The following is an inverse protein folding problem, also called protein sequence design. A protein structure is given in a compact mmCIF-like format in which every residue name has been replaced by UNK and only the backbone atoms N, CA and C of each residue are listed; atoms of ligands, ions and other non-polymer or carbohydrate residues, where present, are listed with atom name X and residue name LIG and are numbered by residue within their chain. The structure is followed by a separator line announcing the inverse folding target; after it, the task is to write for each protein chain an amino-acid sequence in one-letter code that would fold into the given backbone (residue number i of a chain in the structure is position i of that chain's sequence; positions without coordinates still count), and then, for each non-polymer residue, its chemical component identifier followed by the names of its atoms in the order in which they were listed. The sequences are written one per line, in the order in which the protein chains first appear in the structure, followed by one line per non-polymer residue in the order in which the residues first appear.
data_IF_903912278069
#
_entry.id   IF_903912278069
#
_cell.length_a   1.000
_cell.length_b   1.000
_cell.length_c   1.000
_cell.angle_alpha   90.00
_cell.angle_beta   90.00
_cell.angle_gamma   90.00
#
_symmetry.space_group_name_H-M   'P 1'
#
loop_
_entity.id
_entity.type
_entity.pdbx_description
1 polymer ?
#
# COMPACT_ATOMS: atom_id res chain seq x y z
N UNK A 1 14.86 7.09 27.44
CA UNK A 1 14.93 8.14 25.94
C UNK A 1 14.95 6.68 25.05
N UNK A 2 14.50 5.95 24.09
CA UNK A 2 14.41 4.57 23.54
C UNK A 2 14.60 5.06 22.09
N UNK A 3 15.36 4.26 21.18
CA UNK A 3 15.28 4.32 20.15
C UNK A 3 14.13 3.27 19.41
N UNK A 4 13.30 3.67 18.54
CA UNK A 4 12.06 2.40 18.11
C UNK A 4 12.53 2.23 16.78
N UNK A 5 12.35 0.84 16.26
CA UNK A 5 12.97 0.84 14.64
C UNK A 5 11.51 0.59 14.21
N UNK A 6 11.04 1.10 13.42
CA UNK A 6 9.76 0.82 12.71
C UNK A 6 9.88 0.12 11.07
N UNK A 7 9.22 -1.01 10.99
CA UNK A 7 10.31 -1.59 9.61
C UNK A 7 8.40 -1.25 9.00
N UNK A 8 9.31 -0.59 7.56
CA UNK A 8 7.59 -0.30 6.47
C UNK A 8 8.36 -0.26 4.95
N UNK A 9 7.44 -0.60 3.82
CA UNK A 9 7.70 -0.67 3.01
C UNK A 9 8.17 0.50 2.35
N UNK A 10 9.06 0.35 1.55
CA UNK A 10 10.02 1.11 0.74
C UNK A 10 8.72 2.13 -0.36
N UNK A 11 7.55 2.10 -0.20
CA UNK A 11 6.41 2.96 -1.23
C UNK A 11 6.27 4.10 -0.64
N UNK A 12 5.95 5.03 -1.16
CA UNK A 12 5.61 6.49 -0.94
C UNK A 12 4.66 6.33 0.35
N UNK A 13 3.46 5.31 -0.91
CA UNK A 13 2.56 5.52 0.42
C UNK A 13 2.42 4.68 1.71
N UNK A 14 3.54 3.84 1.95
CA UNK A 14 3.88 3.15 3.14
C UNK A 14 4.77 3.93 4.50
N UNK A 15 5.02 4.67 3.81
CA UNK A 15 6.41 5.41 4.61
C UNK A 15 5.52 6.60 4.80
N UNK A 16 4.17 7.25 3.80
CA UNK A 16 3.61 7.80 4.52
C UNK A 16 2.43 7.56 5.08
N UNK A 17 2.01 6.35 5.44
CA UNK A 17 1.24 5.67 6.32
C UNK A 17 2.02 5.08 7.92
N UNK A 18 3.49 5.21 7.67
CA UNK A 18 4.42 4.74 8.71
C UNK A 18 4.47 5.97 9.83
N UNK A 19 5.12 7.40 8.67
CA UNK A 19 4.96 8.79 9.62
C UNK A 19 3.71 9.06 9.82
N UNK A 20 2.62 8.99 9.35
CA UNK A 20 1.46 9.00 10.50
C UNK A 20 0.82 8.22 11.55
N UNK A 21 1.23 6.96 11.50
CA UNK A 21 1.80 6.28 12.98
C UNK A 21 2.55 6.81 13.97
N UNK A 22 4.07 7.47 13.14
CA UNK A 22 4.69 8.21 14.30
C UNK A 22 4.94 9.23 15.01
N UNK A 23 3.38 10.16 14.18
CA UNK A 23 2.75 11.11 15.08
C UNK A 23 2.07 11.15 15.91
N UNK A 24 0.86 10.27 15.45
CA UNK A 24 1.03 9.71 17.07
C UNK A 24 0.96 8.61 17.87
N UNK A 25 2.32 8.21 17.79
CA UNK A 25 3.47 7.91 18.67
C UNK A 25 3.60 8.78 19.62
N UNK A 26 3.69 9.56 18.98
CA UNK A 26 4.81 11.05 19.44
C UNK A 26 3.77 11.73 20.29
N UNK A 27 3.02 11.67 20.29
CA UNK A 27 1.77 12.35 21.15
C UNK A 27 1.72 12.13 23.06
N UNK A 28 2.21 10.23 22.68
CA UNK A 28 1.87 9.98 23.72
C UNK A 28 3.10 9.49 24.38
N UNK A 29 4.20 9.45 23.83
CA UNK A 29 6.03 8.97 23.57
C UNK A 29 6.41 10.24 23.02
N UNK A 30 6.97 11.28 23.43
CA UNK A 30 7.52 12.24 23.12
C UNK A 30 9.33 12.38 23.45
N UNK A 31 9.32 11.80 24.11
CA UNK A 31 11.06 11.67 24.46
C UNK A 31 11.74 10.47 23.88
N UNK A 32 10.96 9.69 22.90
CA UNK A 32 11.67 8.46 21.94
C UNK A 32 11.74 8.86 20.87
N UNK A 33 12.44 8.16 20.34
CA UNK A 33 12.94 8.59 19.16
C UNK A 33 12.78 7.08 17.99
N UNK A 34 11.64 7.51 16.75
CA UNK A 34 11.50 6.56 15.60
C UNK A 34 12.27 6.90 14.89
N UNK A 35 12.77 5.72 14.08
CA UNK A 35 13.41 5.52 13.24
C UNK A 35 12.62 4.43 12.06
N UNK A 36 12.42 5.35 11.01
CA UNK A 36 11.53 4.24 9.54
C UNK A 36 12.92 3.40 9.11
N UNK A 37 12.85 2.05 9.02
CA UNK A 37 13.38 1.12 8.56
C UNK A 37 12.80 0.54 7.58
N UNK A 38 13.20 1.03 6.26
CA UNK A 38 12.61 0.59 4.82
C UNK A 38 13.18 -0.71 4.37
N UNK A 39 11.90 -1.94 4.02
CA UNK A 39 12.40 -2.65 4.05
C UNK A 39 12.18 -3.16 2.37
N UNK A 40 12.77 -3.85 1.78
CA UNK A 40 12.38 -4.15 0.21
C UNK A 40 12.11 -5.70 0.19
N UNK A 41 10.22 -5.90 -0.21
CA UNK A 41 9.79 -6.81 -0.36
C UNK A 41 9.97 -8.06 -1.90
N UNK A 42 9.62 -8.96 -1.49
CA UNK A 42 9.46 -10.11 -3.00
C UNK A 42 8.68 -9.23 -3.78
N UNK A 43 7.70 -8.78 -3.29
CA UNK A 43 6.33 -8.08 -4.22
C UNK A 43 6.36 -7.27 -4.86
N UNK A 44 7.75 -5.89 -4.37
CA UNK A 44 7.74 -4.73 -4.49
C UNK A 44 9.03 -5.21 -5.94
N UNK A 45 9.68 -6.06 -5.81
CA UNK A 45 10.99 -6.70 -6.60
C UNK A 45 10.19 -7.24 -7.94
N UNK A 46 9.05 -7.99 -7.97
CA UNK A 46 8.76 -9.10 -9.11
C UNK A 46 6.98 -7.93 -9.49
N UNK A 47 7.40 -6.33 -10.49
CA UNK A 47 6.22 -5.94 -10.49
C UNK A 47 5.98 -7.27 -11.93
N UNK A 48 6.37 -7.55 -12.86
CA UNK A 48 6.28 -8.51 -14.09
C UNK A 48 5.49 -9.54 -14.06
N UNK A 49 5.30 -10.17 -12.86
CA UNK A 49 4.56 -11.31 -12.94
C UNK A 49 3.39 -10.89 -11.49
N UNK A 50 2.15 -12.11 -12.29
CA UNK A 50 0.41 -11.43 -11.80
C UNK A 50 1.10 -11.55 -10.07
N UNK A 51 0.00 -11.14 -9.14
CA UNK A 51 -0.02 -11.47 -8.05
C UNK A 51 -0.62 -13.00 -7.51
N UNK A 52 -1.80 -13.25 -8.47
CA UNK A 52 -1.68 -14.89 -8.29
C UNK A 52 -0.66 -15.38 -8.59
N UNK A 53 0.13 -15.76 -9.52
CA UNK A 53 1.44 -16.47 -9.87
C UNK A 53 1.95 -16.79 -8.53
N UNK A 54 1.86 -16.03 -7.23
CA UNK A 54 2.62 -16.11 -6.32
C UNK A 54 2.15 -16.86 -4.90
N UNK A 55 1.10 -17.27 -5.01
CA UNK A 55 -0.18 -17.84 -4.07
C UNK A 55 -0.68 -16.91 -3.41
N UNK A 56 -0.83 -15.62 -3.66
CA UNK A 56 -1.65 -15.04 -3.34
C UNK A 56 -1.59 -14.43 -2.01
N UNK A 57 -0.91 -15.16 -1.41
CA UNK A 57 -0.75 -14.47 0.08
C UNK A 57 0.85 -14.45 0.82
N UNK A 58 0.96 -13.03 1.42
CA UNK A 58 2.51 -13.02 2.30
C UNK A 58 3.44 -12.33 1.52
N UNK A 59 3.25 -11.99 0.37
CA UNK A 59 4.47 -11.45 -0.76
C UNK A 59 4.97 -9.99 -0.48
N UNK A 60 4.02 -9.48 0.10
CA UNK A 60 4.55 -8.10 0.88
C UNK A 60 4.73 -7.71 2.50
N UNK A 61 4.89 -9.02 3.34
CA UNK A 61 4.83 -9.11 4.14
C UNK A 61 6.08 -9.71 4.94
N UNK A 62 6.28 -10.91 4.50
CA UNK A 62 7.55 -12.21 4.71
C UNK A 62 9.00 -11.80 5.38
N UNK A 63 9.33 -10.72 4.69
CA UNK A 63 10.94 -10.12 4.71
C UNK A 63 10.36 -9.03 6.02
N UNK A 64 9.34 -8.21 6.28
CA UNK A 64 9.47 -7.73 7.46
C UNK A 64 9.35 -8.56 8.55
N UNK A 65 7.92 -9.72 8.60
CA UNK A 65 7.91 -10.49 9.95
C UNK A 65 9.51 -11.49 9.89
N UNK A 66 10.59 -11.06 9.23
CA UNK A 66 11.55 -11.77 9.46
C UNK A 66 11.77 -10.72 10.39
N UNK A 67 12.06 -9.66 9.99
CA UNK A 67 13.48 -8.27 10.66
C UNK A 67 12.02 -8.02 11.99
N UNK A 68 11.11 -8.46 12.30
CA UNK A 68 10.22 -8.25 13.34
C UNK A 68 11.26 -9.59 14.28
N UNK A 69 11.08 -10.88 14.13
CA UNK A 69 11.22 -12.04 14.88
C UNK A 69 12.71 -12.10 14.93
N UNK A 70 13.73 -11.73 14.36
CA UNK A 70 15.13 -10.88 14.43
C UNK A 70 15.24 -9.99 15.09
N UNK A 71 14.07 -9.35 15.47
CA UNK A 71 14.86 -8.09 16.57
C UNK A 71 15.53 -6.63 15.64
N UNK A 72 15.36 -6.98 14.32
CA UNK A 72 16.29 -6.12 13.45
C UNK A 72 15.26 -4.95 13.56
N UNK A 73 13.70 -4.77 13.55
CA UNK A 73 12.75 -3.64 13.72
C UNK A 73 12.08 -3.90 15.37
N UNK A 74 11.23 -3.05 15.94
CA UNK A 74 10.88 -3.61 16.88
C UNK A 74 9.40 -3.68 16.78
N UNK A 75 8.62 -2.74 15.44
CA UNK A 75 7.22 -3.16 15.33
C UNK A 75 7.56 -2.62 13.42
N UNK A 76 6.12 -3.03 12.96
CA UNK A 76 6.11 -2.93 11.44
C UNK A 76 4.77 -1.69 11.63
N UNK A 77 4.51 -1.44 10.21
CA UNK A 77 3.46 -0.31 9.67
C UNK A 77 2.60 -1.38 8.46
N UNK A 78 1.90 -1.80 8.30
CA UNK A 78 1.16 -1.83 7.42
C UNK A 78 -0.05 -1.51 7.00
N UNK A 79 -0.73 -1.48 5.22
CA UNK A 79 -2.17 -1.34 5.68
C UNK A 79 -2.92 -2.61 5.56
N UNK A 80 -4.03 -2.94 6.53
CA UNK A 80 -4.80 -3.98 6.69
C UNK A 80 -4.86 -5.03 5.98
N UNK A 81 -5.35 -4.20 4.54
CA UNK A 81 -5.93 -5.07 3.45
C UNK A 81 -4.28 -6.09 2.82
N UNK A 82 -3.12 -5.96 3.25
CA UNK A 82 -2.18 -5.79 2.72
C UNK A 82 -1.87 -7.53 3.87
N UNK A 83 -2.23 -7.60 5.04
CA UNK A 83 -2.08 -8.40 5.75
C UNK A 83 -2.54 -9.36 5.73
N UNK A 84 -2.28 -10.68 6.56
CA UNK A 84 -2.64 -12.12 6.29
C UNK A 84 -4.18 -12.44 7.24
N UNK A 85 -4.71 -13.14 6.83
CA UNK A 85 -5.36 -13.96 7.67
C UNK A 85 -5.20 -15.04 9.21
N UNK A 86 -4.20 -15.15 8.78
CA UNK A 86 -3.11 -15.86 9.88
C UNK A 86 -2.33 -14.97 10.09
N UNK A 87 -1.62 -14.66 11.86
CA UNK A 87 -0.82 -14.11 11.95
C UNK A 87 0.52 -15.13 12.36
N UNK A 88 1.68 -14.59 11.49
CA UNK A 88 2.71 -16.07 11.87
C UNK A 88 3.24 -15.47 13.40
N UNK A 89 3.39 -16.77 14.30
CA UNK A 89 3.51 -17.21 15.45
C UNK A 89 4.97 -16.01 15.70
N UNK A 90 4.62 -15.90 17.22
CA UNK A 90 5.45 -15.04 17.98
C UNK A 90 4.99 -13.26 17.48
N UNK A 91 4.68 -13.15 16.34
CA UNK A 91 3.84 -11.59 16.12
C UNK A 91 2.42 -11.24 16.63
N UNK A 92 1.80 -10.70 17.15
CA UNK A 92 1.06 -9.87 17.22
C UNK A 92 0.21 -8.42 15.89
N UNK A 93 -1.26 -8.20 16.04
CA UNK A 93 -1.51 -7.04 15.64
C UNK A 93 -2.20 -6.09 17.09
N UNK A 94 -0.92 -5.01 17.13
CA UNK A 94 -1.11 -4.20 18.44
C UNK A 94 -2.05 -3.35 18.63
N UNK A 95 -2.12 -2.44 17.64
CA UNK A 95 -3.42 -1.65 16.85
C UNK A 95 -3.27 -0.68 15.81
N UNK A 96 -4.68 -0.33 15.67
CA UNK A 96 -4.65 0.09 14.29
C UNK A 96 -5.61 1.69 14.46
N UNK A 97 -4.71 2.46 13.45
CA UNK A 97 -5.33 3.56 13.29
C UNK A 97 -6.80 3.94 13.17
N UNK A 98 -7.29 4.99 12.86
CA UNK A 98 -8.36 5.40 12.74
C UNK A 98 -8.79 5.10 10.96
N UNK A 99 -9.89 4.77 10.53
CA UNK A 99 -9.18 4.68 9.03
C UNK A 99 -9.63 6.04 8.22
N UNK A 100 -8.94 6.05 7.31
CA UNK A 100 -9.38 7.33 6.59
C UNK A 100 -10.01 7.08 5.25
N UNK A 101 -10.61 8.14 4.58
CA UNK A 101 -11.30 8.34 3.62
C UNK A 101 -11.42 7.06 2.79
N UNK A 102 -12.48 6.24 2.15
CA UNK A 102 -11.98 4.57 1.97
C UNK A 102 -12.81 5.00 0.49
N UNK A 103 -13.27 6.10 0.24
CA UNK A 103 -13.32 5.99 -1.38
C UNK A 103 -12.17 6.34 -2.39
N UNK A 104 -13.03 5.61 -3.55
CA UNK A 104 -12.38 5.20 -4.81
C UNK A 104 -12.17 6.84 -5.69
N UNK A 105 -11.05 7.16 -5.84
CA UNK A 105 -11.33 8.16 -6.90
C UNK A 105 -10.32 7.86 -8.01
N UNK A 106 -11.11 8.88 -9.18
CA UNK A 106 -10.69 8.63 -10.61
C UNK A 106 -9.71 10.19 -10.73
N UNK A 107 -8.61 9.62 -11.50
CA UNK A 107 -7.62 10.76 -11.79
C UNK A 107 -7.63 10.81 -13.17
N UNK A 108 -8.24 11.78 -13.48
CA UNK A 108 -7.95 12.29 -14.97
C UNK A 108 -7.32 13.48 -15.20
N UNK A 109 -7.15 13.81 -16.85
CA UNK A 109 -6.11 15.48 -16.87
C UNK A 109 -7.37 16.31 -16.90
N UNK A 110 -7.11 17.63 -15.89
CA UNK A 110 -8.09 18.91 -16.05
C UNK A 110 -9.34 19.05 -17.22
N UNK A 111 -8.73 18.90 -18.53
CA UNK A 111 -9.47 19.22 -19.54
C UNK A 111 -10.24 18.15 -20.04
N UNK A 112 -10.30 17.30 -19.21
CA UNK A 112 -10.94 15.61 -19.95
C UNK A 112 -12.39 16.02 -19.21
N UNK A 113 -13.46 16.13 -19.81
CA UNK A 113 -15.01 15.67 -19.32
C UNK A 113 -14.87 14.44 -19.15
N UNK A 114 -15.47 14.04 -18.31
CA UNK A 114 -16.14 12.51 -17.56
C UNK A 114 -16.54 11.53 -18.72
N UNK A 115 -17.36 12.21 -19.59
CA UNK A 115 -18.12 12.02 -21.07
C UNK A 115 -16.80 11.42 -22.15
N UNK A 116 -15.93 11.64 -22.21
CA UNK A 116 -14.73 11.86 -22.76
C UNK A 116 -13.69 10.58 -22.80
N UNK A 117 -13.94 10.27 -21.61
CA UNK A 117 -13.27 9.38 -20.82
C UNK A 117 -13.28 7.58 -21.54
N UNK A 118 -11.99 7.15 -22.60
CA UNK A 118 -12.31 6.35 -23.47
C UNK A 118 -11.42 4.69 -22.86
N UNK A 119 -10.64 5.38 -21.91
CA UNK A 119 -9.48 4.50 -21.55
C UNK A 119 -9.75 4.64 -19.24
N UNK A 120 -9.79 3.51 -18.83
CA UNK A 120 -9.60 3.52 -17.66
C UNK A 120 -8.69 2.23 -17.18
N UNK A 121 -7.94 2.95 -16.78
CA UNK A 121 -6.82 1.93 -16.18
C UNK A 121 -6.76 1.43 -14.59
N UNK A 122 -7.44 -0.10 -14.75
CA UNK A 122 -7.22 -0.42 -13.17
C UNK A 122 -6.75 -1.90 -13.14
N UNK A 123 -6.06 -2.10 -12.10
CA UNK A 123 -5.90 -3.56 -11.40
C UNK A 123 -6.86 -4.58 -10.77
N UNK A 124 -7.88 -3.71 -10.80
CA UNK A 124 -9.07 -4.13 -9.13
C UNK A 124 -10.42 -4.38 -10.05
N UNK A 125 -10.33 -6.18 -10.46
CA UNK A 125 -11.67 -6.43 -10.21
C UNK A 125 -13.27 -5.95 -10.05
N UNK A 126 -12.99 -5.21 -8.58
CA UNK A 126 -14.12 -4.49 -7.81
C UNK A 126 -14.13 -3.25 -8.34
N UNK A 127 -13.22 -2.46 -8.63
CA UNK A 127 -13.16 -1.15 -9.41
C UNK A 127 -13.40 -0.99 -10.39
N UNK A 128 -12.97 -2.01 -11.71
CA UNK A 128 -13.38 -1.86 -12.67
C UNK A 128 -15.36 -2.75 -13.04
N UNK A 129 -15.87 -3.57 -12.23
CA UNK A 129 -17.39 -3.41 -12.40
C UNK A 129 -17.81 -2.92 -11.89
N UNK A 130 -17.80 -1.62 -10.67
CA UNK A 130 -18.11 -0.27 -10.49
C UNK A 130 -18.01 0.38 -11.24
N UNK A 131 -16.92 0.71 -11.88
CA UNK A 131 -16.43 1.48 -12.99
C UNK A 131 -17.65 1.67 -14.30
N UNK A 132 -17.57 -0.14 -14.96
CA UNK A 132 -18.63 0.14 -15.82
C UNK A 132 -19.92 0.57 -15.86
N UNK A 133 -20.04 0.72 -14.52
CA UNK A 133 -21.67 1.38 -14.45
C UNK A 133 -21.61 2.61 -14.61
N UNK A 134 -20.33 3.26 -14.37
CA UNK A 134 -20.14 4.25 -14.38
C UNK A 134 -19.93 5.22 -16.05
N UNK A 135 -19.26 4.13 -16.50
CA UNK A 135 -18.08 4.22 -17.63
C UNK A 135 -18.38 3.36 -18.62
N UNK A 136 -19.98 3.00 -19.46
CA UNK A 136 -20.38 1.80 -20.30
C UNK A 136 -19.59 1.54 -21.29
N UNK A 137 -19.08 2.54 -22.17
CA UNK A 137 -18.44 2.75 -23.11
C UNK A 137 -16.84 3.20 -23.08
N UNK A 138 -16.32 2.56 -21.54
CA UNK A 138 -14.66 3.12 -21.71
C UNK A 138 -14.40 1.56 -21.93
N UNK A 139 -13.36 1.50 -22.41
CA UNK A 139 -12.39 0.21 -22.21
C UNK A 139 -11.60 0.32 -21.05
N UNK A 140 -11.32 -0.93 -20.52
CA UNK A 140 -10.82 -1.48 -19.26
C UNK A 140 -9.49 -1.57 -19.41
N UNK A 141 -8.44 -1.57 -18.98
CA UNK A 141 -6.75 -2.00 -19.33
C UNK A 141 -6.25 -2.24 -17.94
N UNK A 142 -5.34 -3.11 -17.65
CA UNK A 142 -4.56 -3.24 -16.54
C UNK A 142 -3.99 -2.49 -16.35
N UNK A 143 -3.37 -1.73 -15.03
CA UNK A 143 -2.15 -0.70 -14.61
C UNK A 143 -2.00 -1.43 -13.26
N UNK A 144 -0.56 -1.44 -13.04
CA UNK A 144 0.26 -1.96 -12.06
C UNK A 144 1.63 -0.81 -11.83
N UNK A 145 1.67 -0.97 -10.63
CA UNK A 145 2.72 -0.11 -9.88
C UNK A 145 1.93 1.05 -8.47
N UNK A 146 3.04 0.87 -8.28
CA UNK A 146 2.71 2.21 -6.87
C UNK A 146 1.45 3.86 -7.76
N UNK A 147 1.61 4.34 -6.77
CA UNK A 147 0.73 5.74 -7.08
C UNK A 147 1.61 6.06 -8.47
N UNK A 148 2.70 6.73 -8.07
CA UNK A 148 3.40 7.25 -9.08
C UNK A 148 3.84 7.13 -10.23
N UNK A 149 3.73 5.74 -9.94
CA UNK A 149 4.15 4.89 -11.61
C UNK A 149 2.63 4.81 -12.46
N UNK A 150 1.50 4.68 -11.56
CA UNK A 150 0.13 4.77 -12.51
C UNK A 150 -0.15 6.35 -12.74
N UNK A 151 0.45 7.37 -11.68
CA UNK A 151 -0.07 8.84 -12.53
C UNK A 151 0.91 9.06 -13.96
N UNK A 152 1.93 8.28 -14.25
CA UNK A 152 3.16 8.43 -14.84
C UNK A 152 2.69 8.13 -15.84
N UNK A 153 1.88 6.70 -15.78
CA UNK A 153 1.34 6.50 -17.35
C UNK A 153 0.43 6.41 -17.64
N UNK A 154 -1.05 7.28 -16.94
CA UNK A 154 -1.96 8.11 -16.96
C UNK A 154 -1.45 9.30 -18.18
N UNK A 155 -0.29 10.19 -17.72
CA UNK A 155 0.88 11.11 -18.17
C UNK A 155 0.92 10.55 -19.79
N UNK A 156 1.63 9.69 -19.67
CA UNK A 156 2.50 8.88 -20.92
C UNK A 156 1.31 8.55 -21.87
N UNK A 157 0.02 8.22 -21.75
CA UNK A 157 -1.16 7.78 -22.34
C UNK A 157 -1.10 5.94 -22.13
#
# INVERSE_FOLDING_TARGET
MSIIKIGSRKSQLAIKQTEAVIKKLKEHFPNDTFEIVGISTKGDRQLDKSLQSFGGKGVFIKEIETALLSGEIDMAVHSAKDMPTEICDGLTISAALLRDDRSDVLVHFEDTELSDIKIIGTGSARRQSQAEKLFPNAVFKPIRGNIGTRLEKVKNG
#
